data_IF_693703417508
#
_entry.id   IF_693703417508
#
_cell.length_a   1.000
_cell.length_b   1.000
_cell.length_c   1.000
_cell.angle_alpha   90.00
_cell.angle_beta   90.00
_cell.angle_gamma   90.00
#
_symmetry.space_group_name_H-M   'P 1'
#
loop_
_entity.id
_entity.type
_entity.pdbx_description
1 polymer ?
#
# COMPACT_ATOMS: atom_id res chain seq x y z
N UNK A 1 -21.15 68.43 -21.48
CA UNK A 1 -20.29 67.61 -21.95
C UNK A 1 -20.39 66.55 -21.40
N UNK A 2 -20.89 65.49 -22.42
CA UNK A 2 -21.60 64.08 -21.77
C UNK A 2 -21.82 63.73 -20.53
N UNK A 3 -23.72 63.51 -20.30
CA UNK A 3 -23.65 62.25 -19.70
C UNK A 3 -24.10 61.24 -20.32
N UNK A 4 -23.86 59.75 -20.29
CA UNK A 4 -24.00 58.65 -20.52
C UNK A 4 -23.01 57.45 -20.22
N UNK A 5 -23.53 56.62 -19.29
CA UNK A 5 -24.23 55.47 -19.28
C UNK A 5 -23.57 54.30 -19.89
N UNK A 6 -24.04 53.19 -18.95
CA UNK A 6 -24.27 52.00 -19.77
C UNK A 6 -22.60 51.22 -19.58
N UNK A 7 -22.68 49.46 -18.84
CA UNK A 7 -23.40 48.72 -18.51
C UNK A 7 -23.08 47.48 -17.90
N UNK A 8 -23.95 46.74 -17.38
CA UNK A 8 -23.44 45.44 -17.05
C UNK A 8 -22.29 44.89 -16.97
N UNK A 9 -21.67 43.97 -15.89
CA UNK A 9 -22.39 42.56 -15.47
C UNK A 9 -21.67 41.87 -14.18
N UNK A 10 -22.55 41.78 -13.09
CA UNK A 10 -21.79 40.82 -12.38
C UNK A 10 -21.54 39.33 -12.98
N UNK A 11 -20.68 38.58 -13.12
CA UNK A 11 -20.24 37.68 -13.29
C UNK A 11 -19.19 36.91 -12.43
N UNK A 12 -19.68 36.71 -11.34
CA UNK A 12 -19.18 35.07 -10.62
C UNK A 12 -18.21 34.66 -11.22
N UNK A 13 -16.92 34.16 -10.70
CA UNK A 13 -16.46 32.89 -9.80
C UNK A 13 -14.98 32.67 -10.28
N UNK A 14 -14.31 32.55 -9.63
CA UNK A 14 -12.74 31.53 -9.57
C UNK A 14 -11.52 32.36 -9.76
N UNK A 15 -11.26 31.71 -8.06
CA UNK A 15 -9.75 31.43 -7.63
C UNK A 15 -9.49 32.55 -6.25
N UNK A 16 -9.97 32.11 -5.47
CA UNK A 16 -8.89 32.33 -4.36
C UNK A 16 -7.67 32.49 -4.14
N UNK A 17 -7.05 33.68 -3.81
CA UNK A 17 -5.57 33.99 -3.79
C UNK A 17 -5.20 32.45 -3.18
N UNK A 18 -4.35 31.76 -3.94
CA UNK A 18 -3.39 30.95 -3.44
C UNK A 18 -2.19 31.34 -2.18
N UNK A 19 -2.83 31.35 -1.08
CA UNK A 19 -1.80 32.20 0.04
C UNK A 19 -1.22 31.12 0.93
N UNK A 20 0.33 30.73 0.31
CA UNK A 20 0.95 29.94 1.07
C UNK A 20 0.85 29.20 2.60
N UNK A 21 0.47 30.31 3.24
CA UNK A 21 0.46 30.00 4.69
C UNK A 21 -0.87 29.74 5.17
N UNK A 22 -2.38 29.65 4.78
CA UNK A 22 -3.43 28.72 4.78
C UNK A 22 -3.27 27.16 4.41
N UNK A 23 -2.13 27.14 3.70
CA UNK A 23 -1.96 25.52 3.87
C UNK A 23 -1.98 25.22 5.62
N UNK A 24 -3.48 24.95 6.29
CA UNK A 24 -3.83 23.79 6.86
C UNK A 24 -3.11 22.50 6.21
N UNK A 25 -2.06 22.27 6.48
CA UNK A 25 -1.30 21.33 5.89
C UNK A 25 -2.02 20.21 5.10
N UNK A 26 -2.11 20.20 4.24
CA UNK A 26 -2.25 18.75 3.40
C UNK A 26 -1.49 17.69 3.74
N UNK A 27 -0.97 17.44 5.03
CA UNK A 27 0.24 16.74 5.02
C UNK A 27 0.11 15.51 4.37
N UNK A 28 1.17 15.13 3.61
CA UNK A 28 1.00 13.82 2.52
C UNK A 28 1.01 12.59 3.60
N UNK A 29 -0.23 11.92 2.71
CA UNK A 29 -0.49 10.49 3.28
C UNK A 29 0.74 9.82 3.66
N UNK A 30 2.09 9.91 3.41
CA UNK A 30 3.66 9.34 3.84
C UNK A 30 4.15 10.84 5.81
N UNK A 31 3.77 12.04 5.40
CA UNK A 31 3.72 12.46 6.51
C UNK A 31 2.83 12.38 8.15
N UNK A 32 1.95 12.13 7.66
CA UNK A 32 0.35 11.44 8.22
C UNK A 32 1.05 9.93 9.25
N UNK A 33 1.86 9.37 8.20
CA UNK A 33 2.17 7.99 8.86
C UNK A 33 3.10 7.94 8.97
N UNK A 34 4.33 8.79 8.91
CA UNK A 34 5.47 9.04 10.20
C UNK A 34 5.27 9.44 11.42
N UNK A 35 3.80 10.09 11.54
CA UNK A 35 3.88 11.09 12.78
C UNK A 35 2.57 10.25 13.08
N UNK A 36 1.60 9.87 12.57
CA UNK A 36 0.48 8.89 13.40
C UNK A 36 1.97 7.58 13.94
N UNK A 37 1.82 7.44 15.07
CA UNK A 37 2.31 6.27 15.61
C UNK A 37 1.99 5.20 15.49
N UNK A 38 3.42 4.13 15.14
CA UNK A 38 3.42 2.93 14.28
C UNK A 38 1.82 2.44 14.56
N UNK A 39 1.61 1.91 13.61
CA UNK A 39 0.06 1.07 13.74
C UNK A 39 -0.06 0.35 14.81
N UNK A 40 -1.16 0.51 15.73
CA UNK A 40 -1.57 -0.08 16.86
C UNK A 40 -1.38 -1.75 16.66
N UNK A 41 -1.96 -2.11 15.43
CA UNK A 41 -1.09 -3.90 15.03
C UNK A 41 0.11 -4.16 15.36
N UNK A 42 0.81 -3.48 14.98
CA UNK A 42 2.25 -3.84 14.98
C UNK A 42 3.57 -3.25 15.89
N UNK A 43 2.56 -2.34 17.24
CA UNK A 43 2.90 -2.08 17.97
C UNK A 43 3.90 -2.60 18.84
N UNK A 44 5.09 -2.74 19.25
CA UNK A 44 5.85 -3.63 20.03
C UNK A 44 6.34 -4.77 19.14
N UNK A 45 6.20 -5.07 18.47
CA UNK A 45 6.61 -5.86 16.90
C UNK A 45 8.24 -5.38 16.23
N UNK A 46 9.11 -6.42 16.07
CA UNK A 46 10.58 -5.97 15.69
C UNK A 46 10.19 -5.88 13.95
N UNK A 47 9.81 -5.17 13.61
CA UNK A 47 9.65 -4.82 12.20
C UNK A 47 11.11 -4.73 11.32
N UNK A 48 11.35 -6.18 10.42
CA UNK A 48 12.22 -6.08 9.47
C UNK A 48 12.32 -5.23 8.63
N UNK A 49 11.36 -5.01 7.60
CA UNK A 49 11.02 -3.97 6.34
C UNK A 49 9.76 -4.02 6.38
N UNK A 50 9.53 -2.60 5.98
CA UNK A 50 8.48 -2.00 5.71
C UNK A 50 8.60 -1.26 4.43
N UNK A 51 7.23 -1.13 3.63
CA UNK A 51 7.41 0.18 2.49
C UNK A 51 6.04 0.31 1.72
N UNK A 52 5.91 1.27 1.00
CA UNK A 52 5.06 1.12 0.65
C UNK A 52 4.58 0.19 -1.09
N UNK A 53 3.41 -0.24 -0.95
CA UNK A 53 2.76 -1.33 -2.20
C UNK A 53 1.69 -1.52 -2.92
N UNK A 54 0.70 -1.76 -3.35
CA UNK A 54 -0.08 -2.21 -3.42
C UNK A 54 -0.30 -3.64 -3.56
N UNK A 55 -1.99 -3.97 -3.06
CA UNK A 55 -2.30 -5.61 -3.20
C UNK A 55 -3.76 -5.33 -3.67
N UNK A 56 -3.61 -6.61 -4.89
CA UNK A 56 -4.70 -6.84 -5.81
C UNK A 56 -5.65 -7.65 -4.56
N UNK A 57 -7.05 -7.13 -3.78
CA UNK A 57 -7.89 -7.42 -3.66
C UNK A 57 -8.67 -7.94 -4.05
N UNK A 58 -9.16 -9.49 -3.97
CA UNK A 58 -10.14 -10.31 -4.55
C UNK A 58 -9.55 -10.31 -5.84
N UNK A 59 -9.47 -12.15 -6.49
CA UNK A 59 -9.25 -12.87 -6.93
C UNK A 59 -10.41 -13.19 -8.05
N UNK A 60 -11.18 -12.39 -8.33
CA UNK A 60 -12.29 -13.07 -9.28
C UNK A 60 -13.01 -11.62 -10.11
N UNK A 61 -13.01 -10.48 -10.30
CA UNK A 61 -13.42 -9.17 -10.75
C UNK A 61 -12.82 -9.19 -11.77
N UNK A 62 -13.50 -8.94 -12.86
CA UNK A 62 -13.34 -8.54 -14.20
C UNK A 62 -12.16 -7.16 -14.05
N UNK A 63 -12.41 -6.49 -12.55
CA UNK A 63 -11.48 -5.19 -12.58
C UNK A 63 -10.72 -5.48 -11.68
N UNK A 64 -9.35 -5.29 -11.83
CA UNK A 64 -7.94 -5.03 -10.85
C UNK A 64 -8.48 -4.22 -9.62
N UNK A 65 -8.69 -4.61 -8.28
CA UNK A 65 -8.93 -3.72 -7.50
C UNK A 65 -7.57 -3.73 -6.72
N UNK A 66 -6.86 -3.03 -6.97
CA UNK A 66 -5.50 -2.83 -6.64
C UNK A 66 -5.69 -1.72 -5.40
N UNK A 67 -5.38 -2.34 -4.17
CA UNK A 67 -5.39 -1.00 -3.05
C UNK A 67 -3.98 -0.80 -2.46
N UNK A 68 -3.45 1.14 -3.02
CA UNK A 68 -2.18 1.58 -2.21
C UNK A 68 -2.41 1.28 -0.57
N UNK A 69 -1.35 0.70 0.00
CA UNK A 69 -1.01 0.75 1.77
C UNK A 69 0.04 0.47 1.56
N UNK A 70 0.70 0.19 2.75
CA UNK A 70 1.77 -0.22 3.73
C UNK A 70 2.26 -2.01 4.00
N UNK A 71 3.14 -2.02 3.61
CA UNK A 71 3.51 -3.56 3.82
C UNK A 71 4.46 -3.67 4.68
N UNK A 72 4.42 -4.11 5.58
CA UNK A 72 5.14 -4.89 7.05
C UNK A 72 5.80 -6.05 6.77
N UNK A 73 6.92 -6.31 7.24
CA UNK A 73 7.56 -7.80 7.63
C UNK A 73 7.95 -7.32 8.83
N UNK A 74 7.48 -8.43 9.88
CA UNK A 74 8.07 -8.79 11.06
C UNK A 74 8.48 -10.10 11.33
N UNK A 75 9.19 -10.38 12.58
CA UNK A 75 9.60 -11.43 13.00
C UNK A 75 8.63 -12.63 12.52
N UNK A 76 7.77 -12.45 12.87
CA UNK A 76 6.18 -12.96 12.94
C UNK A 76 5.29 -13.10 12.09
N UNK A 77 5.36 -12.22 10.76
CA UNK A 77 4.37 -12.02 9.74
C UNK A 77 4.61 -11.02 9.31
N UNK A 78 3.77 -11.20 8.09
CA UNK A 78 3.35 -10.02 6.88
C UNK A 78 2.30 -10.02 7.09
N UNK A 79 1.86 -7.96 6.82
CA UNK A 79 0.71 -7.60 7.48
C UNK A 79 0.52 -6.42 6.36
N UNK A 80 -0.47 -5.89 5.91
CA UNK A 80 -0.70 -4.63 4.74
C UNK A 80 -1.32 -4.52 5.48
N UNK A 81 -1.52 -2.71 5.68
CA UNK A 81 -2.20 -1.48 5.89
C UNK A 81 -2.57 -0.78 5.15
N UNK A 82 -3.84 -0.07 4.77
CA UNK A 82 -4.26 1.05 3.90
C UNK A 82 -5.21 1.67 5.21
N UNK A 83 -3.82 2.87 5.31
CA UNK A 83 -4.18 3.42 7.00
C UNK A 83 -4.53 3.10 8.09
N UNK A 84 -5.97 3.11 8.33
CA UNK A 84 -5.95 2.20 9.84
C UNK A 84 -6.56 1.13 9.72
N UNK A 85 -6.88 0.62 8.33
CA UNK A 85 -7.47 -0.55 7.92
C UNK A 85 -6.47 -1.95 7.31
N UNK A 86 -6.75 -3.17 8.25
CA UNK A 86 -6.08 -4.30 7.74
C UNK A 86 -6.41 -4.87 6.69
N UNK A 87 -5.86 -4.84 5.68
CA UNK A 87 -6.03 -5.66 4.30
C UNK A 87 -5.92 -7.29 4.49
N UNK A 88 -4.52 -7.73 4.69
CA UNK A 88 -4.23 -8.99 5.61
C UNK A 88 -3.36 -9.46 6.33
N UNK A 89 -3.31 -10.14 6.63
CA UNK A 89 -1.89 -10.76 7.49
C UNK A 89 -1.41 -12.00 7.27
N UNK A 90 -0.42 -12.29 6.91
CA UNK A 90 0.30 -13.68 7.41
C UNK A 90 0.94 -13.95 8.03
N UNK A 91 0.95 -15.21 8.56
CA UNK A 91 2.02 -15.53 9.52
C UNK A 91 3.00 -16.19 8.55
N UNK A 92 4.46 -15.94 9.38
CA UNK A 92 5.54 -16.71 8.36
C UNK A 92 5.42 -18.21 8.58
N UNK A 93 4.92 -18.74 9.58
CA UNK A 93 4.92 -19.84 9.26
C UNK A 93 3.73 -20.72 8.43
N UNK A 94 2.96 -20.04 8.00
CA UNK A 94 1.65 -20.28 6.93
C UNK A 94 1.72 -19.99 5.38
N UNK A 95 3.02 -18.99 5.48
CA UNK A 95 3.51 -19.25 3.99
C UNK A 95 4.85 -19.97 3.60
N UNK A 96 3.69 -20.71 1.88
CA UNK A 96 4.78 -21.75 1.89
C UNK A 96 5.70 -21.25 0.38
N UNK A 97 5.36 -20.16 0.36
CA UNK A 97 5.85 -19.96 -1.12
C UNK A 97 6.00 -18.51 -1.48
N UNK A 98 7.06 -17.60 -1.77
CA UNK A 98 7.55 -16.45 -2.11
C UNK A 98 7.90 -16.16 -3.59
N UNK A 99 7.43 -15.54 -4.46
CA UNK A 99 7.37 -15.52 -5.88
C UNK A 99 7.33 -14.72 -6.46
N UNK A 100 8.59 -14.18 -7.82
CA UNK A 100 8.32 -13.08 -8.48
C UNK A 100 7.67 -13.25 -9.66
N UNK A 101 6.16 -13.15 -10.04
CA UNK A 101 5.60 -13.05 -11.53
C UNK A 101 5.57 -12.43 -12.32
N UNK A 102 5.63 -12.63 -13.47
CA UNK A 102 5.48 -11.49 -14.48
C UNK A 102 3.84 -11.78 -15.34
N UNK A 103 3.58 -10.75 -14.64
CA UNK A 103 1.59 -10.84 -14.47
C UNK A 103 0.82 -9.55 -15.74
N UNK A 104 -0.23 -9.87 -16.69
CA UNK A 104 -0.21 -9.24 -17.17
C UNK A 104 -1.02 -7.76 -16.43
N UNK A 105 -0.69 -6.36 -16.86
CA UNK A 105 -1.14 -5.25 -16.25
C UNK A 105 -2.75 -4.28 -16.45
N UNK A 106 -2.10 -4.24 -17.64
CA UNK A 106 -2.88 -3.82 -18.72
C UNK A 106 -3.00 -4.08 -20.22
N UNK A 107 -3.72 -4.70 -21.24
CA UNK A 107 -3.38 -5.04 -22.55
C UNK A 107 -2.01 -4.77 -23.05
N UNK A 108 -1.44 -5.61 -23.65
CA UNK A 108 0.03 -5.58 -23.83
C UNK A 108 1.18 -5.18 -23.10
N UNK A 109 0.60 -5.11 -21.36
CA UNK A 109 2.02 -3.87 -20.46
C UNK A 109 1.69 -5.70 -19.27
N UNK A 110 3.31 -6.49 -18.89
CA UNK A 110 2.93 -7.26 -18.12
C UNK A 110 3.98 -6.08 -17.09
N UNK A 111 3.72 -6.94 -16.06
CA UNK A 111 4.63 -6.69 -14.81
C UNK A 111 4.76 -7.59 -13.69
N UNK A 112 6.04 -7.45 -13.16
CA UNK A 112 6.50 -8.10 -11.97
C UNK A 112 5.87 -7.99 -11.01
N UNK A 113 5.30 -8.85 -9.83
CA UNK A 113 5.00 -8.81 -9.20
C UNK A 113 5.09 -9.96 -7.55
N UNK A 114 4.70 -9.32 -6.99
CA UNK A 114 5.18 -10.25 -5.63
C UNK A 114 4.25 -11.04 -5.61
N UNK A 115 4.28 -12.80 -5.36
CA UNK A 115 3.14 -13.77 -5.14
C UNK A 115 3.63 -13.88 -3.72
N UNK A 116 2.22 -13.81 -2.83
CA UNK A 116 2.69 -14.53 -1.37
C UNK A 116 1.71 -16.09 -1.50
N UNK A 117 2.33 -17.20 -1.48
CA UNK A 117 1.02 -18.31 -1.29
C UNK A 117 1.39 -18.48 0.26
N UNK A 118 -0.10 -18.67 0.98
CA UNK A 118 -0.29 -19.30 2.20
C UNK A 118 -1.44 -20.33 1.82
N UNK A 119 -1.05 -20.97 3.01
CA UNK A 119 -1.45 -22.34 3.00
C UNK A 119 -1.52 -23.26 4.12
N UNK A 120 -2.83 -23.24 4.93
CA UNK A 120 -2.53 -24.23 5.84
C UNK A 120 -3.40 -25.37 5.53
N UNK A 121 -4.03 -26.01 6.66
CA UNK A 121 -4.72 -27.68 6.38
C UNK A 121 -5.95 -27.43 5.88
N UNK A 122 -6.35 -26.40 5.62
CA UNK A 122 -7.89 -26.01 5.42
C UNK A 122 -8.39 -25.17 4.41
N UNK A 123 -7.43 -24.19 4.18
CA UNK A 123 -7.19 -23.23 2.87
C UNK A 123 -5.93 -22.94 2.40
N UNK A 124 -6.05 -22.57 1.02
CA UNK A 124 -4.80 -22.29 0.07
C UNK A 124 -4.70 -20.71 -0.43
N UNK A 125 -4.36 -19.40 -0.64
CA UNK A 125 -4.86 -18.22 -0.29
C UNK A 125 -3.56 -17.62 -1.30
N UNK A 126 -3.54 -17.14 -2.35
CA UNK A 126 -2.62 -16.55 -3.35
C UNK A 126 -2.86 -14.92 -2.70
N UNK A 127 -1.59 -14.37 -2.86
CA UNK A 127 -1.76 -12.76 -2.48
C UNK A 127 -1.03 -12.69 -3.87
N UNK A 128 -1.18 -11.00 -4.64
CA UNK A 128 -0.36 -10.57 -5.14
C UNK A 128 -0.07 -9.06 -5.15
N UNK A 129 1.28 -8.56 -5.01
CA UNK A 129 1.67 -7.28 -4.73
C UNK A 129 2.44 -6.34 -5.58
N UNK A 130 2.71 -5.64 -5.24
CA UNK A 130 3.48 -4.76 -6.43
C UNK A 130 4.48 -3.55 -5.27
N UNK A 131 5.41 -3.72 -5.29
CA UNK A 131 6.39 -2.88 -4.31
C UNK A 131 7.64 -2.26 -4.97
N UNK A 132 8.12 -1.33 -5.14
CA UNK A 132 9.42 -1.06 -5.34
C UNK A 132 10.52 -2.48 -4.61
N UNK A 133 11.78 -2.60 -5.46
CA UNK A 133 12.35 -3.86 -5.20
C UNK A 133 11.91 -4.97 -5.11
N UNK A 134 11.42 -5.68 -5.33
CA UNK A 134 10.16 -7.09 -5.49
C UNK A 134 11.69 -8.24 -4.60
N UNK A 135 12.84 -8.18 -5.81
CA UNK A 135 13.80 -9.23 -4.97
C UNK A 135 14.51 -8.88 -3.47
N UNK A 136 14.24 -7.29 -3.20
CA UNK A 136 14.83 -7.19 -1.82
C UNK A 136 13.37 -8.08 -0.77
N UNK A 137 12.44 -7.97 -1.46
CA UNK A 137 11.08 -7.77 -0.59
C UNK A 137 11.17 -9.54 -0.48
N UNK A 138 11.46 -10.44 -1.57
CA UNK A 138 11.28 -11.66 -1.70
C UNK A 138 12.32 -11.98 -0.85
N UNK A 139 13.66 -11.53 -1.15
CA UNK A 139 14.78 -12.70 -0.25
C UNK A 139 14.43 -12.22 1.58
N UNK A 140 13.93 -11.35 1.99
CA UNK A 140 14.22 -10.92 2.97
C UNK A 140 12.84 -11.61 3.72
N UNK A 141 12.06 -11.88 3.08
CA UNK A 141 10.57 -12.86 3.74
C UNK A 141 11.25 -14.29 3.33
N UNK A 142 11.68 -14.82 2.65
CA UNK A 142 12.46 -16.15 2.28
C UNK A 142 12.92 -16.20 3.87
N UNK A 143 14.29 -15.85 3.86
CA UNK A 143 14.96 -15.61 5.51
C UNK A 143 14.56 -15.24 6.63
N UNK A 144 13.22 -14.27 6.61
CA UNK A 144 12.72 -14.54 7.96
C UNK A 144 12.23 -15.53 8.01
N UNK A 145 10.95 -16.18 7.22
CA UNK A 145 10.53 -17.39 7.24
C UNK A 145 11.17 -18.48 7.25
N UNK A 146 12.39 -18.81 7.27
CA UNK A 146 13.48 -19.58 7.88
C UNK A 146 14.16 -19.96 8.93
N UNK A 147 14.08 -18.60 9.30
CA UNK A 147 14.76 -18.29 10.74
C UNK A 147 13.86 -18.90 11.95
N UNK A 148 13.18 -19.39 12.09
CA UNK A 148 12.37 -20.21 13.18
C UNK A 148 12.50 -21.71 12.98
N UNK A 149 13.55 -22.11 12.21
CA UNK A 149 13.77 -23.85 11.82
C UNK A 149 15.28 -23.98 13.05
N UNK A 150 15.60 -22.92 13.63
CA UNK A 150 16.72 -23.56 14.80
C UNK A 150 16.37 -23.37 16.06
N UNK A 151 15.89 -23.75 16.53
CA UNK A 151 15.68 -24.49 18.29
C UNK A 151 14.94 -25.62 18.34
N UNK A 152 15.01 -26.56 18.77
CA UNK A 152 14.93 -28.16 19.07
C UNK A 152 15.48 -29.38 18.94
#
# INVERSE_FOLDING_TARGET
>A
MGIERDTDTMKKTGYGRFNPQTQLRLRSGLEMHREMEMPSDIEGEDVIMAGQASYQAGMRSTRSNWKPGYLYLTKERLIFLQGANKLFEISLNSLKDTSIVLRDWVPKKKVEQLQLLQQSDSFKRVFFLFAGNLEEWKKTIELSAKGDGKNG
#
